data_IF_998322475446
#
_entry.id   IF_998322475446
#
_cell.length_a   1.000
_cell.length_b   1.000
_cell.length_c   1.000
_cell.angle_alpha   90.00
_cell.angle_beta   90.00
_cell.angle_gamma   90.00
#
_symmetry.space_group_name_H-M   'P 1'
#
loop_
_entity.id
_entity.type
_entity.pdbx_description
1 polymer ?
#
# COMPACT_ATOMS: atom_id res chain seq x y z
N UNK A 1 -20.21 -3.95 0.35
CA UNK A 1 -19.06 -4.41 -0.43
C UNK A 1 -17.97 -3.52 -0.15
N UNK A 2 -16.55 -4.13 0.46
CA UNK A 2 -15.71 -3.27 0.12
C UNK A 2 -14.76 -3.39 -1.12
N UNK A 3 -14.17 -2.33 -1.50
CA UNK A 3 -13.64 -2.08 -2.49
C UNK A 3 -11.53 -3.28 -2.84
N UNK A 4 -11.76 -3.95 -2.75
CA UNK A 4 -10.52 -5.13 -2.79
C UNK A 4 -9.59 -4.32 -3.55
N UNK A 5 -8.62 -3.13 -2.64
CA UNK A 5 -7.48 -2.71 -3.13
C UNK A 5 -6.25 -3.31 -2.27
N UNK A 6 -5.52 -4.37 -2.73
CA UNK A 6 -4.57 -4.78 -2.33
C UNK A 6 -2.72 -4.11 -2.87
N UNK A 7 -2.12 -4.35 -1.80
CA UNK A 7 -0.91 -3.40 -2.14
C UNK A 7 0.53 -4.51 -1.43
N UNK A 8 1.56 -4.80 -1.69
CA UNK A 8 2.67 -4.89 -1.46
C UNK A 8 3.90 -4.14 -0.90
N UNK A 9 3.99 -3.91 0.10
CA UNK A 9 4.96 -2.95 1.21
C UNK A 9 6.42 -3.33 0.59
N UNK A 10 7.27 -2.28 0.04
CA UNK A 10 8.60 -3.06 0.23
C UNK A 10 9.43 -2.17 1.10
N UNK A 11 10.63 -2.26 1.05
CA UNK A 11 11.54 -1.50 1.81
C UNK A 11 13.00 -1.05 1.16
N UNK A 12 13.03 0.14 1.24
CA UNK A 12 14.61 0.57 0.41
C UNK A 12 15.66 0.23 1.06
N UNK A 13 15.76 0.40 2.06
CA UNK A 13 17.05 -0.27 3.47
C UNK A 13 17.36 -1.49 2.93
N UNK A 14 15.71 -2.40 3.30
CA UNK A 14 15.96 -4.34 3.03
C UNK A 14 16.17 -4.34 1.28
N UNK A 15 15.87 -3.77 0.70
CA UNK A 15 16.19 -4.16 -1.23
C UNK A 15 17.78 -3.27 -1.57
N UNK A 16 17.87 -2.71 -0.66
CA UNK A 16 19.50 -1.97 -0.91
C UNK A 16 20.32 -3.32 -0.33
N UNK A 17 20.07 -3.38 1.19
CA UNK A 17 20.82 -4.40 1.84
C UNK A 17 20.92 -5.99 1.11
N UNK A 18 19.90 -5.90 0.43
CA UNK A 18 19.58 -7.45 -0.33
C UNK A 18 19.56 -8.37 0.63
N UNK A 19 18.24 -8.30 1.63
CA UNK A 19 18.02 -9.31 2.41
C UNK A 19 16.85 -9.87 1.92
N UNK A 20 16.28 -10.75 2.91
CA UNK A 20 15.09 -11.75 2.70
C UNK A 20 13.86 -11.14 2.48
N UNK A 21 13.64 -9.46 3.01
CA UNK A 21 12.71 -8.82 2.79
C UNK A 21 12.56 -7.65 1.66
N UNK A 22 13.89 -7.81 1.49
CA UNK A 22 13.80 -6.91 0.03
C UNK A 22 12.51 -7.62 -1.50
N UNK A 23 12.06 -8.60 -0.82
CA UNK A 23 11.03 -9.16 -1.37
C UNK A 23 9.44 -8.22 -1.25
N UNK A 24 9.26 -7.68 0.16
CA UNK A 24 8.30 -6.73 0.51
C UNK A 24 7.69 -7.50 1.60
N UNK A 25 6.17 -6.99 1.78
CA UNK A 25 5.28 -7.50 2.86
C UNK A 25 4.58 -8.63 2.20
N UNK A 26 3.93 -9.64 2.59
CA UNK A 26 2.70 -10.34 2.18
C UNK A 26 1.91 -9.27 1.67
N UNK A 27 0.84 -9.43 0.07
CA UNK A 27 -0.19 -8.63 0.39
C UNK A 27 -1.32 -8.61 1.13
N UNK A 28 -1.37 -7.02 1.64
CA UNK A 28 -2.05 -6.61 2.07
C UNK A 28 -3.97 -5.87 1.57
N UNK A 29 -4.68 -5.84 1.73
CA UNK A 29 -5.87 -5.97 1.38
C UNK A 29 -6.07 -4.44 2.61
N UNK A 30 -6.53 -3.32 1.54
CA UNK A 30 -6.34 -2.24 2.43
C UNK A 30 -7.38 -1.64 3.40
N UNK A 31 -8.70 -2.51 2.71
CA UNK A 31 -10.31 -2.37 3.74
C UNK A 31 -9.95 -3.03 4.81
N UNK A 32 -9.05 -4.04 5.06
CA UNK A 32 -8.94 -4.43 6.34
C UNK A 32 -8.83 -3.64 7.71
N UNK A 33 -7.91 -2.74 6.95
CA UNK A 33 -7.43 -1.57 7.87
C UNK A 33 -8.29 -0.50 9.02
N UNK A 34 -8.34 0.17 9.92
CA UNK A 34 -8.42 1.12 9.93
C UNK A 34 -7.73 2.60 10.36
N UNK A 35 -6.50 2.34 10.17
CA UNK A 35 -5.32 3.04 10.28
C UNK A 35 -4.27 2.94 9.84
N UNK A 36 -3.42 3.28 9.43
CA UNK A 36 -1.90 3.29 9.40
C UNK A 36 -1.37 2.47 10.32
N UNK A 37 -1.52 2.77 11.67
CA UNK A 37 -0.67 2.04 12.63
C UNK A 37 -0.95 0.55 13.05
N UNK A 38 -2.40 0.25 12.39
CA UNK A 38 -2.32 -0.78 12.17
C UNK A 38 -1.72 -1.80 11.09
N UNK A 39 -1.80 -1.15 10.13
CA UNK A 39 -0.42 -1.97 8.63
C UNK A 39 0.65 -1.98 9.59
N UNK A 40 1.30 -0.57 10.39
CA UNK A 40 2.41 -0.55 10.42
C UNK A 40 3.15 -1.92 11.78
N UNK A 41 1.95 -2.18 12.47
CA UNK A 41 2.06 -3.44 13.34
C UNK A 41 2.29 -4.29 12.52
N UNK A 42 1.06 -4.87 11.27
CA UNK A 42 1.16 -6.25 10.99
C UNK A 42 2.71 -5.90 9.92
N UNK A 43 3.16 -5.00 9.37
CA UNK A 43 4.45 -5.27 8.58
C UNK A 43 5.48 -5.40 9.93
N UNK A 44 5.76 -5.17 11.21
CA UNK A 44 6.34 -5.59 12.16
C UNK A 44 6.13 -7.38 12.65
N UNK A 45 4.93 -7.31 12.74
CA UNK A 45 4.66 -8.85 12.53
C UNK A 45 5.41 -10.15 11.49
N UNK A 46 5.52 -8.97 10.22
CA UNK A 46 5.94 -9.71 9.53
C UNK A 46 7.79 -9.74 9.53
N UNK A 47 8.03 -8.85 10.22
CA UNK A 47 9.45 -8.50 10.82
C UNK A 47 10.11 -7.48 10.21
N UNK A 48 9.75 -6.33 9.33
CA UNK A 48 10.11 -4.88 9.62
C UNK A 48 10.25 -4.82 10.49
N UNK A 49 11.33 -3.79 10.35
CA UNK A 49 12.12 -2.84 11.28
C UNK A 49 11.83 -1.31 11.06
N UNK A 50 10.81 -1.17 11.36
CA UNK A 50 10.51 0.51 10.84
C UNK A 50 11.04 1.86 11.65
N UNK A 51 11.76 1.10 12.30
CA UNK A 51 13.11 2.44 13.40
C UNK A 51 14.37 1.56 13.29
N UNK A 52 14.30 1.82 11.95
CA UNK A 52 15.98 1.50 11.41
C UNK A 52 15.76 0.95 9.83
N UNK A 53 16.13 -0.09 9.13
CA UNK A 53 16.91 -0.36 8.25
C UNK A 53 15.31 -0.35 7.19
N UNK A 54 14.06 -0.76 7.44
CA UNK A 54 12.82 -0.29 6.57
C UNK A 54 12.15 0.94 7.42
N UNK A 55 12.87 2.10 7.48
CA UNK A 55 11.71 3.13 7.87
C UNK A 55 11.81 3.71 6.24
N UNK A 56 12.53 3.86 5.26
CA UNK A 56 11.79 4.03 4.20
C UNK A 56 11.02 3.39 3.11
N UNK A 57 9.57 2.99 3.23
CA UNK A 57 8.66 2.28 2.44
C UNK A 57 8.13 2.77 1.42
N UNK A 58 8.01 2.13 0.36
CA UNK A 58 7.46 2.44 -1.14
C UNK A 58 6.21 1.08 -1.68
N UNK A 59 5.46 1.44 -2.03
CA UNK A 59 4.70 0.81 -2.96
C UNK A 59 5.49 -0.21 -4.02
N UNK A 60 5.21 -1.23 -3.72
CA UNK A 60 6.77 -2.45 -4.35
C UNK A 60 4.98 -2.88 -5.62
N UNK A 61 4.08 -3.13 -5.42
CA UNK A 61 2.98 -3.62 -6.23
C UNK A 61 1.96 -3.24 -5.72
N UNK A 62 0.31 -3.36 -6.52
CA UNK A 62 -0.48 -2.46 -6.20
C UNK A 62 -1.93 -3.31 -7.41
N UNK A 63 -2.84 -3.78 -6.53
CA UNK A 63 -4.29 -4.31 -7.43
C UNK A 63 -5.21 -3.52 -6.50
N UNK A 64 -6.28 -3.77 -7.82
CA UNK A 64 -7.40 -2.93 -7.16
C UNK A 64 -7.40 -1.35 -7.94
N UNK A 65 -6.43 -0.79 -8.35
CA UNK A 65 -6.44 -0.01 -8.89
C UNK A 65 -5.77 0.37 -10.11
N UNK A 66 -6.37 0.79 -11.29
CA UNK A 66 -5.78 1.43 -12.22
C UNK A 66 -4.69 1.91 -12.72
N UNK A 67 -3.89 0.88 -13.14
CA UNK A 67 -2.31 1.28 -12.87
C UNK A 67 -1.78 1.60 -14.47
N UNK A 68 -2.20 2.79 -15.26
CA UNK A 68 -1.93 2.71 -16.68
C UNK A 68 -0.06 2.87 -16.60
N UNK A 69 0.57 1.78 -15.93
CA UNK A 69 2.18 2.52 -16.11
C UNK A 69 2.70 3.59 -15.19
N UNK A 70 1.70 3.15 -13.98
CA UNK A 70 1.96 4.75 -13.21
C UNK A 70 3.53 3.88 -12.43
N UNK A 71 4.63 4.29 -12.04
CA UNK A 71 5.40 3.83 -11.09
C UNK A 71 5.16 4.45 -9.96
N UNK A 72 4.57 2.85 -9.06
CA UNK A 72 4.68 3.17 -7.73
C UNK A 72 5.84 3.36 -6.30
N UNK A 73 6.88 3.42 -7.04
CA UNK A 73 8.14 2.58 -6.08
C UNK A 73 8.35 3.79 -5.79
N UNK A 74 8.10 5.47 -5.89
CA UNK A 74 7.95 6.80 -5.37
C UNK A 74 6.85 6.56 -4.43
N UNK A 75 6.08 5.91 -4.54
CA UNK A 75 4.55 6.32 -3.50
C UNK A 75 4.61 5.48 -2.29
N UNK A 76 4.78 6.63 -1.03
CA UNK A 76 4.88 5.96 0.33
C UNK A 76 3.24 5.56 0.84
N UNK A 77 3.75 4.35 0.94
CA UNK A 77 2.36 3.23 1.31
C UNK A 77 1.00 4.09 2.59
N UNK A 78 1.86 4.80 3.44
CA UNK A 78 0.96 5.87 4.47
C UNK A 78 0.26 6.65 3.77
N UNK A 79 0.67 7.71 2.86
CA UNK A 79 0.14 8.64 2.20
C UNK A 79 -1.13 8.10 1.49
N UNK A 80 -0.96 7.39 0.34
CA UNK A 80 -1.89 6.08 -0.26
C UNK A 80 -3.25 5.32 0.04
N UNK A 81 -2.83 5.28 1.60
CA UNK A 81 -3.79 4.43 2.79
C UNK A 81 -4.53 5.92 3.14
N UNK A 82 -3.80 6.76 3.98
CA UNK A 82 -4.80 7.87 4.51
C UNK A 82 -5.55 8.75 2.99
N UNK A 83 -4.73 8.70 1.63
CA UNK A 83 -5.87 9.55 0.67
C UNK A 83 -6.94 8.71 0.22
N UNK A 84 -6.62 7.44 0.61
CA UNK A 84 -7.53 6.17 -0.14
C UNK A 84 -8.75 6.35 1.18
N UNK A 85 -8.28 6.39 2.15
CA UNK A 85 -9.27 6.68 3.45
C UNK A 85 -10.19 7.60 3.24
N UNK A 86 -9.55 8.72 3.43
CA UNK A 86 -10.03 10.14 3.49
C UNK A 86 -10.96 10.46 2.36
N UNK A 87 -10.56 9.95 1.27
CA UNK A 87 -11.41 10.05 0.05
C UNK A 87 -12.76 9.14 0.15
N UNK A 88 -12.88 8.65 1.16
CA UNK A 88 -13.84 6.94 0.89
C UNK A 88 -14.29 6.17 0.13
N UNK A 89 -13.09 5.92 -0.73
CA UNK A 89 -12.67 5.05 -1.58
C UNK A 89 -12.91 3.51 -1.20
N UNK A 90 -12.22 3.14 -0.29
CA UNK A 90 -11.64 1.80 0.20
C UNK A 90 -14.20 1.24 0.95
N UNK A 91 -14.21 2.64 1.51
CA UNK A 91 -15.81 2.17 1.73
C UNK A 91 -17.12 2.37 1.24
N UNK A 92 -16.90 3.23 -0.15
CA UNK A 92 -17.85 3.10 -1.30
C UNK A 92 -17.50 3.08 -2.48
N UNK A 93 -18.53 1.93 -2.91
CA UNK A 93 -18.15 1.29 -4.11
C UNK A 93 -18.65 2.32 -5.50
N UNK A 94 -19.23 3.29 -5.00
CA UNK A 94 -19.72 4.49 -6.16
C UNK A 94 -18.51 4.90 -6.09
N UNK A 95 -18.07 5.32 -5.26
CA UNK A 95 -16.83 6.68 -4.96
C UNK A 95 -15.94 5.78 -5.62
N UNK A 96 -15.60 4.82 -5.72
CA UNK A 96 -14.29 4.14 -6.06
C UNK A 96 -14.67 3.66 -7.92
N UNK A 97 -15.63 3.16 -8.02
CA UNK A 97 -15.94 3.11 -9.68
C UNK A 97 -15.57 4.47 -10.29
N UNK A 98 -16.10 5.94 -9.55
CA UNK A 98 -15.74 7.01 -10.10
C UNK A 98 -14.30 7.25 -10.30
N UNK A 99 -13.46 6.29 -9.32
CA UNK A 99 -11.84 6.56 -9.23
C UNK A 99 -11.38 5.93 -9.97
N UNK A 100 -12.06 4.77 -10.62
CA UNK A 100 -11.61 3.86 -11.78
C UNK A 100 -11.55 4.67 -12.96
N UNK A 101 -12.67 5.18 -13.03
CA UNK A 101 -12.99 5.48 -14.07
C UNK A 101 -12.56 6.81 -14.98
N UNK A 102 -11.76 7.54 -13.62
CA UNK A 102 -11.01 8.62 -14.16
C UNK A 102 -9.76 8.24 -14.43
N UNK A 103 -9.30 7.31 -13.70
CA UNK A 103 -7.80 6.72 -14.11
C UNK A 103 -7.67 6.24 -15.48
N UNK A 104 -9.10 5.87 -15.95
CA UNK A 104 -8.90 4.62 -17.03
C UNK A 104 -9.02 5.55 -18.58
N UNK A 105 -8.56 7.11 -18.36
CA UNK A 105 -9.00 7.96 -19.55
C UNK A 105 -7.84 8.75 -19.69
#
# INVERSE_FOLDING_TARGET
MTNEINIVIGSWGSYNACNERALGSEWLDLSDYESWDEIAEELKHQGFKLRGIDEELFVQDIEGIPSGGVNWDYVNPKELFETLKESGVLDDSHKYDVMCAWRAL
#
